data_IF_675608190714
#
_entry.id   IF_675608190714
#
_cell.length_a   1.000
_cell.length_b   1.000
_cell.length_c   1.000
_cell.angle_alpha   90.00
_cell.angle_beta   90.00
_cell.angle_gamma   90.00
#
_symmetry.space_group_name_H-M   'P 1'
#
loop_
_entity.id
_entity.type
_entity.pdbx_description
1 polymer ?
#
# COMPACT_ATOMS: atom_id res chain seq x y z
N UNK A 1 34.39 3.93 4.93
CA UNK A 1 32.89 4.48 4.98
C UNK A 1 32.19 2.95 5.12
N UNK A 2 31.41 2.92 6.27
CA UNK A 2 30.28 1.59 6.40
C UNK A 2 29.00 2.34 5.47
N UNK A 3 29.26 1.41 4.59
CA UNK A 3 27.40 0.78 4.11
C UNK A 3 26.83 0.39 4.74
N UNK A 4 26.18 1.13 5.98
CA UNK A 4 24.86 0.82 6.42
C UNK A 4 23.96 0.76 6.01
N UNK A 5 23.73 -0.44 5.00
CA UNK A 5 22.11 -0.45 4.48
C UNK A 5 20.78 0.10 5.22
N UNK A 6 20.39 0.99 4.61
CA UNK A 6 19.26 1.58 5.05
C UNK A 6 17.99 0.94 6.01
N UNK A 7 17.84 0.76 6.81
CA UNK A 7 16.54 -0.64 7.04
C UNK A 7 15.18 0.09 6.02
N UNK A 8 14.42 -1.36 5.91
CA UNK A 8 13.19 -0.68 5.23
C UNK A 8 11.91 -1.26 5.67
N UNK A 9 11.00 -0.86 5.78
CA UNK A 9 9.74 -0.72 6.40
C UNK A 9 8.49 -0.74 5.33
N UNK A 10 8.19 -2.35 5.40
CA UNK A 10 7.39 -2.68 4.11
C UNK A 10 5.61 -2.70 4.27
N UNK A 11 4.80 -1.90 3.61
CA UNK A 11 3.97 -2.49 3.50
C UNK A 11 3.19 -3.30 2.11
N UNK A 12 2.78 -4.28 2.91
CA UNK A 12 2.27 -5.34 2.18
C UNK A 12 0.42 -4.84 1.47
N UNK A 13 0.25 -4.30 0.28
CA UNK A 13 -0.88 -4.10 0.17
C UNK A 13 -1.56 -4.01 -0.65
N UNK A 14 -3.49 -3.58 -1.02
CA UNK A 14 -4.31 -4.39 -1.76
C UNK A 14 -4.88 -2.73 -2.54
N UNK A 15 -4.99 -2.48 -3.41
CA UNK A 15 -5.68 -0.86 -4.04
C UNK A 15 -6.75 -0.83 -4.04
N UNK A 16 -7.54 -2.01 -3.93
CA UNK A 16 -9.21 -1.60 -3.38
C UNK A 16 -9.38 -1.87 -1.83
N UNK A 17 -8.49 -2.00 -1.09
CA UNK A 17 -8.37 -2.34 0.73
C UNK A 17 -8.66 -0.61 1.14
N UNK A 18 -9.46 -0.25 1.87
CA UNK A 18 -9.95 0.96 2.43
C UNK A 18 -8.63 1.33 3.29
N UNK A 19 -8.28 -0.23 4.03
CA UNK A 19 -7.26 0.01 5.12
C UNK A 19 -6.21 0.16 4.71
N UNK A 20 -5.86 -0.52 3.40
CA UNK A 20 -4.62 0.12 2.81
C UNK A 20 -4.36 1.24 2.62
N UNK A 21 -5.66 2.28 1.81
CA UNK A 21 -5.47 3.54 1.87
C UNK A 21 -5.14 4.41 2.82
N UNK A 22 -5.72 4.39 3.57
CA UNK A 22 -5.62 5.01 4.52
C UNK A 22 -4.34 4.71 5.49
N UNK A 23 -3.98 3.52 5.97
CA UNK A 23 -2.32 3.44 5.98
C UNK A 23 -1.27 4.08 5.34
N UNK A 24 -1.76 3.83 3.85
CA UNK A 24 -0.33 4.85 3.01
C UNK A 24 -0.95 6.24 3.06
N UNK A 25 -1.44 6.87 3.24
CA UNK A 25 -2.01 8.14 3.63
C UNK A 25 -0.87 8.44 5.25
N UNK A 26 -1.05 7.62 6.09
CA UNK A 26 -0.27 8.61 7.47
C UNK A 26 1.29 7.69 7.31
N UNK A 27 1.71 6.38 6.40
CA UNK A 27 3.03 6.00 6.36
C UNK A 27 3.65 7.02 5.41
N UNK A 28 3.00 6.93 4.18
CA UNK A 28 3.78 7.97 3.48
C UNK A 28 4.04 9.67 3.58
N UNK A 29 3.21 10.11 4.40
CA UNK A 29 3.31 11.37 5.29
C UNK A 29 5.04 11.17 6.21
N UNK A 30 4.45 10.05 6.96
CA UNK A 30 5.91 10.01 7.94
C UNK A 30 7.30 9.36 7.58
N UNK A 31 6.72 8.90 6.25
CA UNK A 31 8.09 8.64 5.95
C UNK A 31 8.79 9.63 5.25
N UNK A 32 8.62 10.36 5.16
CA UNK A 32 9.39 11.57 3.94
C UNK A 32 10.07 12.42 5.45
N UNK A 33 10.10 12.18 6.81
CA UNK A 33 10.51 12.77 7.95
C UNK A 33 12.13 11.86 8.04
N UNK A 34 11.86 10.39 8.03
CA UNK A 34 12.38 9.61 7.35
C UNK A 34 13.40 9.33 6.53
N UNK A 35 13.56 10.14 5.71
CA UNK A 35 14.30 9.95 4.57
C UNK A 35 15.64 10.15 4.37
N UNK A 36 16.15 9.23 3.84
CA UNK A 36 17.38 8.26 4.40
C UNK A 36 17.74 8.25 5.31
N UNK A 37 17.28 7.48 6.49
CA UNK A 37 17.02 6.91 7.58
C UNK A 37 16.20 5.24 7.80
N UNK A 38 15.24 5.76 7.00
CA UNK A 38 14.29 4.27 6.80
C UNK A 38 13.87 4.50 5.33
N UNK A 39 14.04 3.08 4.79
CA UNK A 39 13.25 3.21 3.07
C UNK A 39 12.29 2.41 3.39
N UNK A 40 10.66 3.28 2.97
CA UNK A 40 9.11 2.72 3.55
C UNK A 40 9.12 2.14 1.60
N UNK A 41 8.78 1.28 1.81
CA UNK A 41 8.20 0.74 0.61
C UNK A 41 6.75 0.40 0.22
N UNK A 42 5.51 0.37 -0.75
CA UNK A 42 4.50 -0.24 -0.79
C UNK A 42 4.76 -1.74 -1.61
N UNK A 43 4.22 -3.09 -1.50
CA UNK A 43 4.83 -3.84 -1.85
C UNK A 43 3.06 -4.29 -1.99
N UNK A 44 3.44 -5.01 -3.70
CA UNK A 44 1.82 -5.59 -4.05
C UNK A 44 1.68 -6.84 -3.60
N UNK A 45 0.37 -6.60 -3.09
CA UNK A 45 -0.23 -8.06 -2.37
C UNK A 45 -2.01 -8.11 -2.76
N UNK A 46 -2.06 -8.54 -4.58
CA UNK A 46 -3.19 -8.63 -4.79
C UNK A 46 -4.19 -9.39 -4.19
N UNK A 47 -4.96 -9.08 -3.45
CA UNK A 47 -5.80 -10.16 -3.12
C UNK A 47 -6.56 -11.03 -4.03
N UNK A 48 -7.06 -10.67 -5.31
CA UNK A 48 -7.40 -11.67 -6.23
C UNK A 48 -6.34 -12.57 -6.22
N UNK A 49 -5.31 -12.80 -6.47
CA UNK A 49 -4.44 -13.84 -6.24
C UNK A 49 -4.63 -14.99 -5.17
N UNK A 50 -4.87 -14.33 -4.17
CA UNK A 50 -4.78 -15.33 -2.71
C UNK A 50 -6.28 -15.86 -2.58
N UNK A 51 -7.36 -15.30 -3.25
CA UNK A 51 -8.65 -15.19 -2.80
C UNK A 51 -9.35 -15.47 -4.47
N UNK A 52 -8.88 -15.75 -5.51
CA UNK A 52 -9.28 -16.37 -6.34
C UNK A 52 -10.48 -15.35 -7.05
N UNK A 53 -11.03 -14.20 -6.87
CA UNK A 53 -11.77 -13.30 -7.27
C UNK A 53 -11.67 -12.07 -6.44
N UNK A 54 -12.22 -10.80 -7.10
CA UNK A 54 -12.10 -9.71 -7.28
C UNK A 54 -12.67 -9.06 -5.72
N UNK A 55 -12.52 -8.45 -4.97
CA UNK A 55 -13.33 -7.96 -3.66
C UNK A 55 -14.49 -7.61 -4.15
N UNK A 56 -15.28 -8.25 -3.64
CA UNK A 56 -17.03 -7.50 -3.50
C UNK A 56 -17.10 -6.35 -3.13
N UNK A 57 -17.75 -5.75 -4.12
CA UNK A 57 -18.45 -4.01 -3.98
C UNK A 57 -19.14 -3.58 -3.24
N UNK A 58 -19.88 -4.79 -3.01
CA UNK A 58 -21.08 -4.30 -1.86
C UNK A 58 -20.00 -4.28 -0.10
N UNK A 59 -19.34 -5.21 0.32
CA UNK A 59 -18.68 -5.38 1.57
C UNK A 59 -17.83 -4.16 1.28
N UNK A 60 -17.14 -3.93 0.04
CA UNK A 60 -15.87 -2.98 0.14
C UNK A 60 -16.36 -1.32 0.85
N UNK A 61 -17.57 -0.81 -0.10
CA UNK A 61 -18.34 0.16 -0.17
C UNK A 61 -18.72 0.43 1.51
N UNK A 62 -19.18 -0.45 2.33
CA UNK A 62 -19.39 -0.76 3.79
C UNK A 62 -18.18 -0.22 4.74
N UNK A 63 -16.80 -0.97 4.07
CA UNK A 63 -15.79 -0.51 4.78
C UNK A 63 -15.19 1.32 4.75
N UNK A 64 -15.80 1.72 3.60
CA UNK A 64 -15.22 2.83 3.57
C UNK A 64 -15.63 3.94 4.35
N UNK A 65 -16.45 4.22 4.41
CA UNK A 65 -16.97 5.11 5.75
C UNK A 65 -16.25 4.71 6.90
N UNK A 66 -16.04 3.71 7.57
CA UNK A 66 -15.39 3.16 8.74
C UNK A 66 -13.78 3.76 8.72
N UNK A 67 -13.25 3.37 7.30
CA UNK A 67 -11.72 3.89 6.98
C UNK A 67 -12.12 5.37 6.90
N UNK A 68 -12.52 6.41 6.13
CA UNK A 68 -12.76 7.21 6.35
C UNK A 68 -13.13 7.95 7.71
N UNK A 69 -13.42 7.91 8.35
CA UNK A 69 -13.94 8.28 9.75
C UNK A 69 -12.44 7.97 10.53
N UNK A 70 -11.75 6.74 10.19
CA UNK A 70 -10.29 6.84 10.86
C UNK A 70 -9.08 7.55 10.39
N UNK A 71 -9.18 8.22 9.14
CA UNK A 71 -8.17 8.77 8.30
C UNK A 71 -8.82 10.06 7.03
N UNK A 72 -9.45 10.94 8.13
CA UNK A 72 -10.28 11.99 7.57
C UNK A 72 -9.05 12.95 6.42
N UNK A 73 -7.87 12.43 6.38
CA UNK A 73 -7.18 12.96 5.20
C UNK A 73 -7.27 12.43 3.70
N UNK A 74 -7.81 10.69 4.21
CA UNK A 74 -7.99 10.52 2.63
C UNK A 74 -9.43 10.79 2.41
N UNK A 75 -9.68 10.74 1.01
CA UNK A 75 -10.56 11.00 0.23
C UNK A 75 -11.47 9.64 -0.15
N UNK A 76 -12.67 9.85 0.08
CA UNK A 76 -13.31 8.90 -0.11
C UNK A 76 -14.61 9.39 -0.49
N UNK A 77 -15.66 8.58 -1.64
CA UNK A 77 -16.99 9.28 -2.11
C UNK A 77 -17.19 8.01 -2.71
N UNK A 78 -18.71 7.79 -3.07
CA UNK A 78 -19.80 6.40 -3.51
C UNK A 78 -19.07 6.40 -4.80
N UNK A 79 -18.75 5.12 -4.76
CA UNK A 79 -18.41 4.27 -6.10
C UNK A 79 -19.96 4.81 -7.10
N UNK A 80 -19.82 5.84 -7.46
CA UNK A 80 -21.34 5.47 -8.62
C UNK A 80 -21.10 5.30 -10.04
N UNK A 81 -22.01 4.31 -10.67
CA UNK A 81 -21.87 3.98 -11.68
C UNK A 81 -21.45 2.57 -12.14
N UNK A 82 -21.74 1.55 -13.13
CA UNK A 82 -21.21 0.39 -13.47
C UNK A 82 -19.56 -0.16 -13.64
N UNK A 83 -19.15 0.96 -13.53
CA UNK A 83 -17.74 0.73 -14.35
C UNK A 83 -16.49 0.50 -12.96
N UNK A 84 -16.88 -0.67 -12.24
CA UNK A 84 -16.31 -1.16 -11.26
C UNK A 84 -15.14 -1.88 -11.72
N UNK A 85 -14.17 -2.07 -11.19
CA UNK A 85 -12.77 -2.66 -11.87
C UNK A 85 -12.78 -4.00 -11.09
N UNK A 86 -12.51 -4.91 -11.97
CA UNK A 86 -12.55 -6.61 -11.98
C UNK A 86 -11.21 -6.74 -11.60
N UNK A 87 -10.46 -6.22 -11.74
CA UNK A 87 -9.22 -6.74 -11.19
C UNK A 87 -8.06 -5.52 -11.31
N UNK A 88 -7.09 -5.82 -10.00
CA UNK A 88 -6.19 -4.44 -9.52
C UNK A 88 -4.92 -4.65 -10.36
N UNK A 89 -4.64 -5.67 -10.71
CA UNK A 89 -3.16 -5.93 -11.39
C UNK A 89 -2.73 -5.04 -12.34
N UNK A 90 -3.53 -4.51 -12.84
CA UNK A 90 -2.77 -3.11 -13.61
C UNK A 90 -2.45 -1.98 -13.12
N UNK A 91 -3.16 -1.51 -12.19
CA UNK A 91 -2.85 -1.02 -11.26
C UNK A 91 -1.47 -0.82 -10.44
N UNK A 92 -1.26 -2.18 -10.15
CA UNK A 92 0.23 -2.91 -9.22
C UNK A 92 1.45 -2.80 -10.62
N UNK A 93 0.70 -2.70 -11.75
CA UNK A 93 1.68 -2.84 -12.65
C UNK A 93 2.19 -1.66 -13.00
N UNK A 94 1.60 -0.38 -13.01
CA UNK A 94 1.44 0.55 -12.76
C UNK A 94 2.12 1.56 -11.71
N UNK A 95 1.69 1.31 -10.96
CA UNK A 95 2.80 1.47 -9.84
C UNK A 95 4.34 0.91 -9.79
N UNK A 96 4.47 -0.50 -10.26
CA UNK A 96 5.77 -0.66 -10.68
C UNK A 96 6.62 -0.09 -11.53
N UNK A 97 6.11 0.54 -12.82
CA UNK A 97 6.42 1.19 -13.67
C UNK A 97 6.74 2.77 -12.77
N UNK A 98 5.81 3.04 -12.24
CA UNK A 98 6.25 4.44 -11.97
C UNK A 98 7.65 4.29 -10.61
N UNK A 99 7.45 3.32 -10.07
CA UNK A 99 8.44 3.30 -9.18
C UNK A 99 10.23 2.84 -9.92
N UNK A 100 10.04 2.73 -10.98
CA UNK A 100 11.67 2.64 -11.98
C UNK A 100 11.80 4.26 -12.08
N UNK A 101 11.25 4.86 -11.97
CA UNK A 101 10.94 6.47 -11.90
C UNK A 101 12.12 7.29 -10.73
N UNK A 102 11.83 6.48 -9.36
CA UNK A 102 12.15 6.97 -8.16
C UNK A 102 10.85 6.47 -7.04
N UNK A 103 11.92 6.89 -6.00
CA UNK A 103 11.20 7.11 -4.67
C UNK A 103 9.63 7.62 -4.36
N UNK A 104 10.03 8.95 -4.83
CA UNK A 104 8.88 9.93 -4.86
C UNK A 104 8.36 9.68 -5.88
N UNK A 105 8.11 9.96 -7.01
CA UNK A 105 7.50 9.25 -7.99
C UNK A 105 6.79 7.65 -7.68
N UNK A 106 7.09 6.81 -7.11
CA UNK A 106 6.44 5.55 -6.60
C UNK A 106 5.70 6.18 -5.54
N UNK A 107 6.11 6.80 -4.30
CA UNK A 107 4.93 7.51 -3.54
C UNK A 107 3.99 8.52 -4.02
N UNK A 108 4.11 9.07 -4.46
CA UNK A 108 3.12 9.81 -5.13
C UNK A 108 2.23 9.33 -6.45
N UNK A 109 2.26 8.52 -6.94
CA UNK A 109 1.49 7.74 -7.95
C UNK A 109 0.93 6.50 -7.28
N UNK A 110 1.64 6.00 -6.15
CA UNK A 110 0.95 4.86 -5.32
C UNK A 110 -0.61 5.91 -4.85
N UNK A 111 -0.38 7.16 -3.77
CA UNK A 111 -1.24 7.98 -3.61
C UNK A 111 -2.59 7.99 -4.42
N UNK A 112 -2.19 8.53 -5.58
CA UNK A 112 -2.43 8.96 -6.44
C UNK A 112 -3.72 8.04 -7.20
N UNK A 113 -3.17 6.60 -7.49
CA UNK A 113 -4.23 5.46 -7.55
C UNK A 113 -5.16 5.28 -6.75
N UNK A 114 -4.74 5.08 -5.88
CA UNK A 114 -6.06 5.30 -4.26
C UNK A 114 -6.98 6.32 -4.17
N UNK A 115 -6.28 7.02 -4.20
CA UNK A 115 -7.58 8.48 -4.37
C UNK A 115 -8.52 8.58 -5.61
N UNK A 116 -7.83 8.20 -6.95
CA UNK A 116 -8.95 7.80 -7.85
C UNK A 116 -9.57 6.73 -8.14
N UNK A 117 -9.07 5.74 -7.14
CA UNK A 117 -10.15 4.70 -7.03
C UNK A 117 -11.07 4.93 -5.73
N UNK A 118 -10.74 5.71 -4.63
CA UNK A 118 -11.73 5.95 -3.31
C UNK A 118 -12.81 6.81 -3.60
N UNK A 119 -11.61 7.84 -4.22
CA UNK A 119 -12.90 9.37 -4.15
C UNK A 119 -12.98 9.58 -5.49
N UNK A 120 -12.73 9.25 -6.46
CA UNK A 120 -13.26 10.19 -8.01
C UNK A 120 -13.55 8.85 -8.84
N UNK A 121 -13.86 7.74 -8.07
CA UNK A 121 -14.21 6.70 -8.59
C UNK A 121 -14.12 6.54 -10.14
N UNK A 122 -13.05 6.52 -10.60
CA UNK A 122 -11.90 6.08 -11.82
C UNK A 122 -11.99 4.74 -11.44
N UNK A 123 -12.28 3.53 -12.55
CA UNK A 123 -11.96 2.07 -12.55
C UNK A 123 -10.13 2.20 -13.55
N UNK A 124 -9.50 1.97 -11.87
CA UNK A 124 -8.22 1.24 -12.09
C UNK A 124 -7.75 0.13 -12.27
N UNK A 125 -8.51 -1.21 -12.66
CA UNK A 125 -8.51 -2.02 -13.58
C UNK A 125 -8.11 -1.76 -15.31
N UNK A 126 -8.48 0.05 -15.69
CA UNK A 126 -8.06 0.06 -16.86
C UNK A 126 -7.14 1.18 -17.47
N UNK A 127 -6.02 0.49 -18.35
CA UNK A 127 -4.83 0.73 -18.53
C UNK A 127 -4.29 2.53 -18.66
N UNK A 128 -5.76 3.04 -19.70
CA UNK A 128 -6.24 3.98 -20.45
C UNK A 128 -6.04 5.26 -18.58
N UNK A 129 -7.11 4.66 -17.98
CA UNK A 129 -7.04 5.57 -16.48
C UNK A 129 -5.34 5.68 -16.00
N UNK A 130 -4.78 4.57 -15.82
CA UNK A 130 -3.64 4.57 -14.99
C UNK A 130 -2.75 5.32 -15.98
N UNK A 131 -2.49 5.69 -16.99
CA UNK A 131 -1.67 6.78 -18.25
C UNK A 131 -2.08 7.71 -17.64
N UNK A 132 -3.32 8.12 -17.81
CA UNK A 132 -3.64 9.18 -17.48
C UNK A 132 -3.17 9.72 -15.89
N UNK A 133 -3.36 8.95 -14.95
CA UNK A 133 -2.95 9.16 -13.05
C UNK A 133 -1.17 9.54 -13.74
N UNK A 134 -0.83 8.38 -14.40
CA UNK A 134 0.29 8.58 -14.92
C UNK A 134 1.28 10.29 -15.19
N UNK A 135 0.01 10.56 -15.90
CA UNK A 135 0.47 12.21 -16.86
C UNK A 135 0.39 13.11 -15.63
N UNK A 136 -0.90 13.01 -14.78
CA UNK A 136 -1.30 13.76 -13.16
C UNK A 136 -0.18 14.12 -12.40
N UNK A 137 0.47 12.76 -12.46
CA UNK A 137 1.68 12.56 -11.73
C UNK A 137 3.19 13.04 -12.32
N UNK A 138 2.93 13.61 -13.71
CA UNK A 138 4.22 14.34 -14.30
C UNK A 138 5.28 13.43 -14.09
N UNK A 139 4.71 11.91 -14.36
CA UNK A 139 5.77 11.23 -15.06
C UNK A 139 6.55 11.08 -16.20
N UNK A 140 7.47 10.59 -16.65
CA UNK A 140 8.25 10.48 -17.84
C UNK A 140 7.44 9.23 -18.84
N UNK A 141 6.36 9.87 -19.40
CA UNK A 141 5.25 8.43 -19.82
C UNK A 141 6.03 8.01 -21.23
N UNK A 142 6.83 8.37 -21.89
CA UNK A 142 8.09 7.57 -22.63
C UNK A 142 8.62 6.23 -22.05
N UNK A 143 9.28 6.97 -20.73
CA UNK A 143 9.60 5.86 -20.19
C UNK A 143 8.71 4.96 -19.45
N UNK A 144 7.55 5.19 -19.02
CA UNK A 144 6.36 4.19 -18.15
C UNK A 144 5.98 3.45 -19.19
N UNK A 145 5.43 3.70 -20.32
CA UNK A 145 5.16 2.70 -21.48
C UNK A 145 6.17 2.18 -21.82
N UNK A 146 7.27 2.18 -21.87
CA UNK A 146 8.44 1.09 -22.02
C UNK A 146 8.76 0.28 -21.47
N UNK A 147 8.12 0.24 -20.14
CA UNK A 147 8.24 -0.24 -19.12
C UNK A 147 6.89 -1.19 -18.54
N UNK A 148 6.02 -0.78 -18.70
CA UNK A 148 4.84 -1.24 -19.21
C UNK A 148 4.08 -1.98 -19.85
N UNK A 149 5.23 -2.15 -21.81
CA UNK A 149 5.24 -2.94 -22.41
C UNK A 149 5.64 -4.24 -22.29
N UNK A 150 6.92 -3.97 -21.38
CA UNK A 150 7.93 -4.91 -21.52
C UNK A 150 7.78 -6.38 -20.93
N UNK A 151 6.19 -6.19 -20.34
CA UNK A 151 5.65 -7.17 -19.42
C UNK A 151 6.53 -7.78 -18.30
N UNK A 152 7.91 -6.74 -17.95
CA UNK A 152 8.42 -7.03 -16.55
C UNK A 152 7.80 -6.63 -14.99
N UNK A 153 6.72 -5.70 -15.53
CA UNK A 153 5.89 -5.36 -14.35
C UNK A 153 5.15 -6.02 -13.65
N UNK A 154 4.45 -7.02 -15.03
CA UNK A 154 3.33 -8.47 -14.49
C UNK A 154 4.14 -9.62 -13.82
N UNK A 155 5.72 -9.59 -14.14
CA UNK A 155 6.37 -10.63 -13.34
C UNK A 155 6.94 -10.27 -12.44
N UNK A 156 7.63 -8.95 -11.69
CA UNK A 156 7.35 -8.81 -10.84
C UNK A 156 6.75 -8.72 -9.96
N UNK A 157 5.93 -7.90 -10.22
CA UNK A 157 4.08 -7.98 -9.38
C UNK A 157 3.58 -9.47 -8.66
N UNK A 158 3.45 -10.11 -9.84
CA UNK A 158 3.12 -11.62 -9.33
C UNK A 158 4.75 -12.20 -8.43
N UNK A 159 5.68 -12.06 -8.85
CA UNK A 159 7.02 -12.92 -7.87
C UNK A 159 6.88 -11.75 -6.43
N UNK A 160 6.50 -10.62 -6.36
CA UNK A 160 6.51 -9.68 -4.94
C UNK A 160 5.17 -10.62 -4.10
N UNK A 161 4.09 -10.70 -4.38
CA UNK A 161 2.94 -11.25 -3.91
C UNK A 161 3.07 -12.93 -3.71
N UNK A 162 4.18 -13.26 -4.77
CA UNK A 162 4.15 -14.95 -3.98
C UNK A 162 5.35 -14.86 -2.71
N UNK A 163 6.37 -13.56 -2.70
CA UNK A 163 7.28 -13.42 -1.78
C UNK A 163 6.23 -13.07 -0.91
N UNK A 164 5.65 -12.54 -0.70
CA UNK A 164 4.89 -12.19 0.46
C UNK A 164 3.74 -12.89 1.46
N UNK A 165 3.49 -13.86 0.22
CA UNK A 165 3.10 -14.99 1.00
C UNK A 165 3.72 -15.93 1.45
N UNK A 166 4.38 -16.48 0.87
CA UNK A 166 5.41 -17.56 1.06
C UNK A 166 6.38 -17.81 2.15
N UNK A 167 7.23 -16.51 2.16
CA UNK A 167 8.04 -15.83 2.97
C UNK A 167 8.25 -14.84 4.02
N UNK A 168 7.23 -13.86 3.75
CA UNK A 168 7.08 -13.09 4.92
C UNK A 168 5.37 -13.15 5.68
N UNK A 169 5.08 -14.90 5.37
CA UNK A 169 3.59 -14.63 5.77
C UNK A 169 2.43 -14.06 6.34
N UNK A 170 2.76 -13.28 4.51
CA UNK A 170 1.49 -12.50 4.43
C UNK A 170 -0.09 -13.29 4.19
N UNK A 171 -0.82 -12.87 4.84
CA UNK A 171 -2.47 -13.61 4.74
C UNK A 171 -3.42 -12.55 4.35
N UNK A 172 -3.16 -10.97 4.64
CA UNK A 172 -4.15 -10.62 4.18
C UNK A 172 -3.79 -8.93 4.09
N UNK A 173 -4.54 -7.83 4.41
CA UNK A 173 -3.48 -6.57 3.77
C UNK A 173 -4.88 -5.34 4.80
N UNK A 174 -3.64 -4.13 4.96
CA UNK A 174 -2.35 -3.79 5.21
C UNK A 174 -1.40 -4.98 6.15
N UNK A 175 -0.52 -5.68 5.60
CA UNK A 175 0.68 -6.37 6.56
C UNK A 175 1.90 -5.71 6.71
N UNK A 176 2.24 -5.18 8.05
CA UNK A 176 3.54 -4.30 8.02
C UNK A 176 4.78 -5.03 8.19
N UNK A 177 5.94 -5.10 7.54
CA UNK A 177 7.02 -6.00 7.94
C UNK A 177 7.96 -4.99 7.74
N UNK A 178 9.18 -5.86 8.77
CA UNK A 178 10.33 -5.11 8.52
C UNK A 178 11.48 -6.39 7.40
N UNK A 179 12.62 -5.93 6.92
CA UNK A 179 12.79 -6.66 6.00
C UNK A 179 13.46 -8.34 6.67
N UNK A 180 13.48 -8.34 7.66
CA UNK A 180 13.73 -9.15 8.43
C UNK A 180 12.87 -10.47 8.61
N UNK A 181 11.50 -9.74 8.06
CA UNK A 181 10.25 -10.45 8.27
C UNK A 181 9.06 -10.39 9.96
N UNK A 182 9.60 -9.53 10.41
CA UNK A 182 9.36 -8.97 11.30
C UNK A 182 8.38 -8.28 11.17
N UNK A 183 6.75 -8.62 11.89
CA UNK A 183 5.42 -8.27 11.75
C UNK A 183 5.70 -6.87 12.54
N UNK A 184 4.71 -6.02 12.11
CA UNK A 184 4.39 -5.01 12.76
C UNK A 184 3.08 -4.62 12.88
N UNK A 185 2.25 -3.92 13.90
CA UNK A 185 0.94 -3.68 13.91
C UNK A 185 0.43 -2.31 13.68
N UNK A 186 0.13 -2.52 12.48
CA UNK A 186 -0.63 -1.14 11.82
C UNK A 186 -1.77 -0.47 12.94
N UNK A 187 -1.92 0.50 12.96
CA UNK A 187 -2.76 1.63 14.11
C UNK A 187 -3.99 1.75 12.97
N UNK A 188 -4.87 0.48 12.80
CA UNK A 188 -5.95 0.39 12.32
C UNK A 188 -6.90 -0.24 13.31
N UNK A 189 -8.40 -0.42 13.07
CA UNK A 189 -9.64 -0.80 13.47
C UNK A 189 -10.28 -1.27 12.41
N UNK A 190 -9.77 -2.29 12.46
CA UNK A 190 -10.74 -3.25 11.39
C UNK A 190 -12.14 -3.36 11.81
N UNK A 191 -12.98 -3.44 10.00
CA UNK A 191 -14.47 -3.82 10.48
C UNK A 191 -14.55 -5.48 11.06
N UNK A 192 -15.63 -5.80 11.43
CA UNK A 192 -16.13 -7.32 11.88
C UNK A 192 -17.26 -7.78 10.76
N UNK A 193 -17.08 -8.58 10.07
CA UNK A 193 -18.09 -8.96 9.17
C UNK A 193 -18.74 -10.12 9.28
N UNK A 194 -20.20 -10.09 9.56
CA UNK A 194 -20.83 -11.74 9.46
C UNK A 194 -22.22 -11.33 8.43
N UNK A 195 -21.90 -12.65 7.89
CA UNK A 195 -22.92 -12.64 6.65
C UNK A 195 -23.10 -11.38 5.61
N UNK A 196 -21.79 -11.01 5.12
CA UNK A 196 -21.33 -10.03 4.64
C UNK A 196 -21.74 -8.48 4.89
N UNK A 197 -22.25 -8.26 5.96
CA UNK A 197 -22.59 -7.12 6.75
C UNK A 197 -21.62 -7.03 7.89
N UNK A 198 -20.77 -5.68 7.80
CA UNK A 198 -20.82 -5.14 9.12
C UNK A 198 -21.29 -5.25 10.45
N UNK A 199 -21.16 -5.94 11.25
CA UNK A 199 -21.77 -5.77 12.58
C UNK A 199 -20.82 -5.16 13.81
N UNK A 200 -19.57 -4.54 13.24
CA UNK A 200 -18.61 -3.89 14.09
C UNK A 200 -17.53 -3.84 13.95
N UNK A 201 -16.83 -2.20 14.56
CA UNK A 201 -15.36 -2.03 14.44
C UNK A 201 -14.38 -2.67 15.64
N UNK A 202 -12.98 -3.32 15.36
CA UNK A 202 -12.40 -3.26 16.43
C UNK A 202 -11.81 -2.17 17.47
N UNK A 203 -11.57 -1.63 18.55
CA UNK A 203 -11.36 -0.64 19.37
C UNK A 203 -10.48 -0.20 18.46
N UNK A 204 -11.34 1.68 18.05
CA UNK A 204 -9.96 2.50 17.25
C UNK A 204 -8.84 2.92 17.98
N UNK A 205 -7.44 3.12 17.41
CA UNK A 205 -6.68 3.19 18.26
C UNK A 205 -6.00 5.02 18.19
N UNK A 206 -6.66 5.40 17.15
CA UNK A 206 -6.46 6.69 17.23
C UNK A 206 -7.59 7.01 15.71
N UNK A 207 -7.07 8.77 15.88
CA UNK A 207 -7.75 9.30 14.64
C UNK A 207 -6.99 10.55 14.02
N UNK A 208 -6.54 10.28 12.32
CA UNK A 208 -6.02 11.47 11.78
C UNK A 208 -4.34 11.28 12.20
N UNK A 209 -4.84 12.88 12.60
CA UNK A 209 -3.31 13.20 13.05
C UNK A 209 -2.84 12.36 14.52
N UNK A 210 -4.01 12.18 15.50
CA UNK A 210 -3.65 11.28 16.34
C UNK A 210 -3.36 10.23 16.83
N UNK A 211 -2.77 9.22 15.27
CA UNK A 211 -1.75 8.12 14.83
C UNK A 211 -0.46 8.75 14.16
N UNK A 212 -0.05 9.44 14.55
CA UNK A 212 1.16 10.04 14.08
C UNK A 212 2.31 9.78 14.93
N UNK A 213 2.31 9.77 16.44
CA UNK A 213 3.20 8.95 17.08
C UNK A 213 3.22 7.43 16.95
N UNK A 214 2.03 7.05 16.80
CA UNK A 214 1.90 5.41 16.53
C UNK A 214 2.79 4.91 15.11
N UNK A 215 2.61 6.13 13.79
CA UNK A 215 3.52 5.43 12.66
C UNK A 215 4.77 6.14 13.04
N UNK A 216 4.89 6.81 13.55
CA UNK A 216 6.89 6.92 14.03
C UNK A 216 7.25 5.82 14.93
N UNK A 217 6.55 5.40 16.05
CA UNK A 217 7.37 4.44 16.36
C UNK A 217 7.28 3.08 15.44
N UNK A 218 6.68 2.82 14.66
CA UNK A 218 6.88 1.58 13.43
C UNK A 218 8.34 2.27 12.55
N UNK A 219 8.52 3.23 12.66
CA UNK A 219 10.15 3.93 11.65
C UNK A 219 10.81 3.72 12.65
N UNK A 220 10.39 4.13 14.24
CA UNK A 220 11.97 4.18 14.83
C UNK A 220 11.99 2.59 14.98
N UNK A 221 11.19 1.54 15.01
CA UNK A 221 11.71 0.37 15.56
C UNK A 221 12.59 -0.28 14.33
N UNK A 222 12.05 -0.14 12.85
CA UNK A 222 12.98 -0.26 11.63
C UNK A 222 14.49 0.11 11.81
N UNK A 223 14.59 1.02 12.78
CA UNK A 223 15.72 2.19 13.03
C UNK A 223 16.47 0.99 14.07
N UNK A 224 15.80 0.86 15.16
CA UNK A 224 16.42 -0.32 16.26
C UNK A 224 16.45 -1.28 15.52
N UNK A 225 15.42 -2.45 14.99
CA UNK A 225 15.90 -3.40 14.27
C UNK A 225 17.34 -3.77 13.54
N UNK A 226 17.74 -2.95 12.78
CA UNK A 226 18.86 -2.78 12.01
C UNK A 226 20.24 -2.77 12.79
N UNK A 227 19.61 -2.19 14.18
CA UNK A 227 21.34 -1.47 15.13
C UNK A 227 21.56 -3.37 15.98
N UNK A 228 20.85 -4.29 16.14
CA UNK A 228 21.17 -5.24 17.01
C UNK A 228 21.91 -6.44 16.26
N UNK A 229 21.33 -6.68 14.86
CA UNK A 229 22.04 -7.57 13.77
C UNK A 229 23.71 -7.32 13.75
N UNK A 230 23.98 -6.48 13.77
CA UNK A 230 25.57 -5.78 13.98
C UNK A 230 26.65 -6.28 14.47
N UNK A 231 25.79 -7.13 16.11
CA UNK A 231 27.12 -7.01 17.22
C UNK A 231 27.75 -8.35 17.29
N UNK A 232 26.60 -9.35 16.40
CA UNK A 232 26.99 -10.73 16.91
C UNK A 232 27.87 -11.41 15.15
N UNK A 233 28.59 -10.96 14.67
CA UNK A 233 29.75 -11.47 13.91
C UNK A 233 31.25 -10.85 14.25
N UNK A 234 31.16 -10.92 15.39
CA UNK A 234 32.72 -10.88 15.88
C UNK A 234 33.27 -11.43 16.75
N UNK A 235 33.27 -13.55 17.17
CA UNK A 235 34.22 -14.07 17.22
C UNK A 235 34.10 -15.31 16.50
#
# INVERSE_FOLDING_TARGET
MNDRLIPELWEWAEYYCPWCYIAAVRLHRVAKEYEGRVTFRTRPFPLELAHGEAAPRDILQQEWWLAAIQEPRAVFAPYRGDDWPTTTLPAFEAAWCAAQQGRVAAMEYDLRVRRAFFGEARNIGRPQVLFDLAREAELDLTRFQAQWESGAARAAVLAEATLGRECYGVRGTPTLTLADGTHLKVPIAFARLENRRIVGISKLPCVGAGCDEAIHSLFERALAGHGVGAVEATT
#
